data_IF_079894086812
#
_entry.id   IF_079894086812
#
_cell.length_a   1.000
_cell.length_b   1.000
_cell.length_c   1.000
_cell.angle_alpha   90.00
_cell.angle_beta   90.00
_cell.angle_gamma   90.00
#
_symmetry.space_group_name_H-M   'P 1'
#
loop_
_entity.id
_entity.type
_entity.pdbx_description
1 polymer ?
#
# COMPACT_ATOMS: atom_id res chain seq x y z
N UNK A 1 48.01 21.91 6.34
CA UNK A 1 47.43 21.32 7.25
C UNK A 1 46.21 22.07 7.73
N UNK A 2 45.59 22.34 7.84
CA UNK A 2 43.84 23.22 8.26
C UNK A 2 42.74 22.82 8.10
N UNK A 3 42.25 22.31 8.00
CA UNK A 3 40.25 22.22 7.11
C UNK A 3 40.08 23.61 7.75
N UNK A 4 39.56 24.25 6.90
CA UNK A 4 37.96 25.16 7.21
C UNK A 4 36.46 23.82 7.53
N UNK A 5 36.34 24.93 8.50
CA UNK A 5 34.85 24.51 9.00
C UNK A 5 33.57 25.02 8.13
N UNK A 6 33.00 24.04 7.61
CA UNK A 6 31.72 24.65 7.73
C UNK A 6 30.58 23.34 8.17
N UNK A 7 29.66 24.22 8.69
CA UNK A 7 28.16 23.66 8.92
C UNK A 7 27.64 23.46 10.23
N UNK A 8 26.63 24.78 10.21
CA UNK A 8 25.44 24.30 11.53
C UNK A 8 24.42 25.51 10.66
N UNK A 9 23.93 24.66 9.93
CA UNK A 9 22.60 25.23 9.26
C UNK A 9 22.26 24.44 10.22
N UNK A 10 20.76 25.63 11.87
CA UNK A 10 20.10 24.74 12.67
C UNK A 10 18.68 25.62 11.43
N UNK A 11 18.12 24.18 11.20
CA UNK A 11 16.82 23.60 11.06
C UNK A 11 15.95 24.12 12.73
N UNK A 12 15.62 25.54 12.35
CA UNK A 12 14.68 25.58 13.71
C UNK A 12 13.04 25.09 12.83
N UNK A 13 12.87 24.57 13.06
CA UNK A 13 11.30 24.39 12.55
C UNK A 13 10.39 24.78 13.64
N UNK A 14 10.31 26.27 14.18
CA UNK A 14 9.22 27.25 14.65
C UNK A 14 8.37 27.59 13.80
N UNK A 15 7.22 26.90 13.85
CA UNK A 15 5.63 27.21 13.00
C UNK A 15 5.46 28.80 13.71
N UNK A 16 5.02 29.61 12.85
CA UNK A 16 4.66 30.97 12.90
C UNK A 16 3.48 30.90 11.45
N UNK A 17 2.29 30.81 11.56
CA UNK A 17 1.70 31.31 10.21
C UNK A 17 1.05 33.01 10.70
N UNK A 18 1.79 33.42 9.84
CA UNK A 18 0.96 35.03 9.62
C UNK A 18 -0.37 34.97 8.46
N UNK A 19 -1.55 35.68 9.20
CA UNK A 19 -2.46 35.56 7.94
C UNK A 19 -2.49 37.14 7.42
N UNK A 20 -2.40 37.71 6.21
CA UNK A 20 -2.04 38.83 5.29
C UNK A 20 -2.63 38.85 4.03
N UNK A 21 -3.54 39.40 3.82
CA UNK A 21 -4.12 39.19 2.36
C UNK A 21 -2.97 39.94 1.06
N UNK A 22 -2.87 39.11 0.24
CA UNK A 22 -2.73 39.23 -0.81
C UNK A 22 -1.99 37.83 -1.96
N UNK A 23 -3.04 38.04 -2.99
CA UNK A 23 -3.16 36.79 -3.85
C UNK A 23 -1.78 36.84 -4.34
N UNK A 24 -1.06 35.80 -4.41
CA UNK A 24 -0.06 35.05 -4.97
C UNK A 24 -0.38 33.57 -5.55
N UNK A 25 -0.63 33.65 -7.04
CA UNK A 25 -0.01 32.47 -7.59
C UNK A 25 0.81 31.63 -6.97
N UNK A 26 0.63 30.92 -6.08
CA UNK A 26 2.28 29.51 -5.89
C UNK A 26 1.01 28.51 -6.44
N UNK A 27 1.46 28.09 -7.36
CA UNK A 27 1.75 27.00 -8.02
C UNK A 27 1.78 25.60 -6.27
N UNK A 28 1.37 25.53 -5.01
CA UNK A 28 0.83 24.56 -4.30
C UNK A 28 1.50 23.19 -5.45
N UNK A 29 2.34 22.65 -5.23
CA UNK A 29 3.24 21.45 -5.32
C UNK A 29 1.76 20.88 -4.30
N UNK A 30 1.09 19.73 -4.10
CA UNK A 30 0.63 18.99 -3.01
C UNK A 30 1.92 18.50 -2.03
N UNK A 31 1.97 19.35 -0.89
CA UNK A 31 3.30 18.79 0.04
C UNK A 31 2.37 17.45 0.25
N UNK A 32 2.46 16.26 -0.19
CA UNK A 32 2.54 15.13 0.22
C UNK A 32 2.64 15.09 1.48
N UNK A 33 1.62 15.28 2.42
CA UNK A 33 2.37 14.55 3.66
C UNK A 33 2.30 12.87 3.54
N UNK A 34 4.07 12.79 3.37
CA UNK A 34 4.12 11.55 3.49
C UNK A 34 3.76 10.83 5.28
N UNK A 35 3.02 10.16 5.53
CA UNK A 35 2.05 9.66 6.19
C UNK A 35 3.35 8.95 6.59
N UNK A 36 4.32 9.39 6.59
CA UNK A 36 5.61 7.91 7.66
C UNK A 36 5.89 7.98 8.91
N UNK A 37 4.80 6.94 9.10
CA UNK A 37 5.08 6.81 11.00
C UNK A 37 6.78 6.20 10.78
N UNK A 38 7.16 6.77 12.12
CA UNK A 38 8.22 6.82 12.91
C UNK A 38 7.96 5.55 13.66
N UNK A 39 9.17 3.89 12.93
CA UNK A 39 9.24 2.99 13.80
C UNK A 39 9.53 3.02 14.85
N UNK A 40 9.50 2.81 16.22
CA UNK A 40 10.06 2.60 17.34
C UNK A 40 10.70 1.07 17.62
N UNK A 41 11.95 1.29 17.45
CA UNK A 41 12.67 -0.03 17.89
C UNK A 41 13.12 -0.20 18.97
N UNK A 42 12.06 -1.49 19.82
CA UNK A 42 12.69 -1.86 21.08
C UNK A 42 13.18 -2.75 20.48
N UNK A 43 15.36 -3.07 20.87
CA UNK A 43 16.17 -4.65 20.70
C UNK A 43 15.32 -5.37 21.70
N UNK A 44 15.05 -5.05 22.60
CA UNK A 44 14.24 -6.28 23.44
C UNK A 44 13.32 -7.23 22.66
N UNK A 45 12.61 -6.58 22.30
CA UNK A 45 11.28 -7.30 21.44
C UNK A 45 11.29 -7.84 20.44
N UNK A 46 11.89 -7.05 19.72
CA UNK A 46 12.11 -7.05 17.91
C UNK A 46 13.51 -7.39 17.84
N UNK A 47 13.87 -8.68 16.81
CA UNK A 47 14.54 -9.56 16.45
C UNK A 47 15.01 -9.32 14.79
N UNK A 48 13.66 -9.16 13.98
CA UNK A 48 13.75 -9.03 12.48
C UNK A 48 12.56 -7.86 12.22
N UNK A 49 13.10 -7.06 10.83
CA UNK A 49 12.06 -6.32 10.30
C UNK A 49 12.25 -6.76 9.06
N UNK A 50 10.55 -6.48 8.29
CA UNK A 50 10.81 -6.47 6.69
C UNK A 50 10.54 -5.10 6.39
N UNK A 51 11.34 -4.78 5.63
CA UNK A 51 10.27 -3.27 4.94
C UNK A 51 10.75 -3.15 3.34
N UNK A 52 10.14 -2.45 2.69
CA UNK A 52 9.79 -2.26 1.17
C UNK A 52 10.73 -1.33 0.77
N UNK A 53 10.93 -1.68 -0.28
CA UNK A 53 12.03 -0.64 -1.15
C UNK A 53 11.01 0.84 -1.71
N UNK A 54 11.99 1.36 -1.98
CA UNK A 54 11.05 2.75 -2.81
C UNK A 54 10.13 3.65 -1.48
N UNK A 55 10.41 2.97 0.00
CA UNK A 55 9.59 4.06 0.92
C UNK A 55 10.87 4.34 2.01
N UNK A 56 9.99 5.53 2.37
CA UNK A 56 10.79 6.13 4.23
C UNK A 56 10.55 5.47 5.19
N UNK A 57 11.49 5.17 5.99
CA UNK A 57 11.31 4.59 7.41
C UNK A 57 12.05 5.84 8.45
N UNK A 58 11.52 6.33 9.43
CA UNK A 58 12.23 6.45 10.61
C UNK A 58 12.33 5.52 11.43
N UNK A 59 13.69 5.80 12.10
CA UNK A 59 14.12 4.50 12.76
C UNK A 59 14.61 5.29 14.27
N UNK A 60 14.10 4.77 15.35
CA UNK A 60 14.55 5.84 16.35
C UNK A 60 14.70 4.43 17.77
N UNK A 61 15.82 4.84 18.53
CA UNK A 61 16.20 4.13 19.62
C UNK A 61 15.62 4.69 21.00
N UNK A 62 15.39 3.79 22.33
CA UNK A 62 15.24 4.26 23.40
C UNK A 62 16.41 5.32 24.01
N UNK A 63 15.88 6.42 25.28
CA UNK A 63 16.52 6.73 25.90
C UNK A 63 18.37 7.23 25.88
N UNK A 64 19.23 6.48 25.63
CA UNK A 64 20.23 5.93 25.88
C UNK A 64 21.32 5.25 24.67
N UNK A 65 20.58 5.01 24.16
CA UNK A 65 20.76 4.41 22.60
C UNK A 65 21.30 4.88 21.77
N UNK A 66 22.56 4.32 20.62
CA UNK A 66 23.09 4.56 19.85
C UNK A 66 22.93 3.80 18.64
N UNK A 67 22.07 4.09 17.91
CA UNK A 67 21.67 3.09 16.97
C UNK A 67 22.23 3.63 14.96
N UNK A 68 22.67 1.92 15.16
CA UNK A 68 23.72 2.18 13.46
C UNK A 68 22.76 1.17 12.58
N UNK A 69 22.62 1.42 11.47
CA UNK A 69 21.95 0.94 10.24
C UNK A 69 23.17 0.32 9.54
N UNK A 70 23.57 -0.68 9.05
CA UNK A 70 24.63 -1.41 8.06
C UNK A 70 24.14 -2.84 7.46
N UNK A 71 24.81 -2.66 5.99
CA UNK A 71 24.64 -4.35 5.31
C UNK A 71 25.70 -5.17 5.68
N UNK A 72 26.45 -4.66 6.85
CA UNK A 72 27.36 -5.34 7.29
C UNK A 72 27.17 -5.52 8.86
N UNK A 73 27.73 -6.54 9.57
CA UNK A 73 27.15 -6.55 10.90
C UNK A 73 28.94 -5.73 11.91
N UNK A 74 28.40 -4.70 12.48
CA UNK A 74 29.59 -3.50 13.34
C UNK A 74 30.35 -2.83 12.42
N UNK A 75 29.68 -2.65 11.40
CA UNK A 75 30.70 -1.58 10.54
C UNK A 75 29.87 -0.35 10.21
N UNK A 76 30.58 0.27 9.85
CA UNK A 76 30.13 2.07 9.27
C UNK A 76 29.56 1.55 7.92
N UNK A 77 28.22 2.40 7.53
CA UNK A 77 27.52 2.35 6.29
C UNK A 77 27.60 3.59 6.10
N UNK A 78 28.31 4.33 4.83
CA UNK A 78 28.09 5.48 4.13
C UNK A 78 27.56 5.87 3.15
N UNK A 79 26.71 4.77 2.56
CA UNK A 79 25.94 4.84 1.35
C UNK A 79 24.91 6.05 1.53
N UNK A 80 23.97 6.36 0.57
CA UNK A 80 23.20 7.42 0.59
C UNK A 80 21.53 6.87 0.58
N UNK A 81 21.67 5.67 1.11
CA UNK A 81 20.22 5.00 1.56
C UNK A 81 19.79 5.29 3.13
N UNK A 82 20.55 5.62 3.82
CA UNK A 82 20.85 5.86 5.02
C UNK A 82 21.14 7.32 5.72
N UNK A 83 20.75 8.23 6.12
CA UNK A 83 20.99 9.45 6.42
C UNK A 83 20.79 9.67 7.94
N UNK A 84 21.54 10.34 9.17
CA UNK A 84 21.92 10.47 10.41
C UNK A 84 21.99 9.08 10.99
N UNK A 85 22.84 8.41 10.27
CA UNK A 85 23.64 7.47 11.23
C UNK A 85 24.21 7.73 12.38
N UNK A 86 23.98 6.98 13.30
CA UNK A 86 24.44 6.99 14.82
C UNK A 86 23.48 7.63 15.34
N UNK A 87 22.09 8.34 15.44
CA UNK A 87 20.83 8.50 15.83
C UNK A 87 21.63 8.14 17.39
N UNK A 88 21.26 8.69 18.24
CA UNK A 88 20.90 8.91 19.88
C UNK A 88 19.46 9.65 20.77
N UNK A 89 19.49 8.62 21.28
CA UNK A 89 18.42 8.68 22.55
C UNK A 89 16.81 9.03 20.89
N UNK A 90 15.98 9.20 22.07
CA UNK A 90 14.21 10.24 21.65
C UNK A 90 14.51 11.17 21.31
N UNK A 91 15.06 11.54 20.79
CA UNK A 91 14.73 12.79 20.30
C UNK A 91 15.88 13.22 18.84
N UNK A 92 16.69 11.94 18.32
CA UNK A 92 16.75 12.00 16.88
C UNK A 92 16.50 10.35 16.55
N UNK A 93 16.18 10.35 15.05
CA UNK A 93 15.72 9.47 14.51
C UNK A 93 16.86 9.56 12.91
N UNK A 94 17.23 7.97 12.88
CA UNK A 94 17.77 7.76 11.62
C UNK A 94 16.74 7.48 10.56
N UNK A 95 17.11 7.90 9.26
CA UNK A 95 16.27 7.77 8.08
C UNK A 95 16.40 7.25 7.14
N UNK A 96 15.86 5.50 6.57
CA UNK A 96 16.39 4.88 6.12
C UNK A 96 15.47 4.59 4.77
N UNK A 97 15.75 4.90 3.38
CA UNK A 97 15.23 5.17 2.03
C UNK A 97 15.52 3.81 1.31
N UNK A 98 15.17 2.24 1.11
CA UNK A 98 15.55 1.42 0.46
C UNK A 98 15.22 1.54 -0.70
N UNK A 99 16.44 1.36 -1.60
CA UNK A 99 16.43 1.35 -3.29
C UNK A 99 16.41 -0.10 -3.65
N UNK A 100 15.99 0.12 -5.30
CA UNK A 100 16.31 -1.31 -6.01
C UNK A 100 17.68 -1.92 -6.05
N UNK A 101 18.40 -0.84 -6.13
CA UNK A 101 20.26 -1.26 -5.49
C UNK A 101 20.53 -1.01 -4.06
N UNK A 102 19.96 -0.84 -3.24
CA UNK A 102 20.15 -1.65 -1.80
C UNK A 102 20.17 -2.94 -1.24
N UNK A 103 21.13 -3.21 -0.70
CA UNK A 103 21.71 -4.58 0.27
C UNK A 103 20.08 -4.93 0.31
N UNK A 104 19.58 -6.58 0.71
CA UNK A 104 18.96 -6.78 0.64
C UNK A 104 18.31 -7.62 2.06
N UNK A 105 19.51 -7.39 3.17
CA UNK A 105 19.55 -7.75 4.36
C UNK A 105 20.70 -6.35 4.50
N UNK A 106 19.97 -6.20 6.18
CA UNK A 106 20.69 -5.24 7.13
C UNK A 106 20.21 -5.16 8.43
N UNK A 107 21.29 -4.89 9.09
CA UNK A 107 21.39 -4.78 10.91
C UNK A 107 21.26 -3.72 11.19
N UNK A 108 20.16 -3.25 12.19
CA UNK A 108 20.02 -2.53 12.89
C UNK A 108 20.51 -2.68 14.54
N UNK A 109 22.19 -2.13 14.86
CA UNK A 109 22.38 -2.71 16.53
C UNK A 109 22.57 -1.26 16.71
N UNK A 110 22.68 -1.28 18.49
CA UNK A 110 23.47 -0.57 18.70
C UNK A 110 25.08 -0.90 19.13
N UNK A 111 26.08 0.09 18.86
CA UNK A 111 27.27 -0.21 19.22
C UNK A 111 27.64 -0.88 20.81
N UNK A 112 27.17 -0.63 21.73
CA UNK A 112 27.06 -0.84 23.38
C UNK A 112 26.83 -2.37 23.72
N UNK A 113 25.24 -2.58 22.96
CA UNK A 113 24.97 -3.83 23.02
C UNK A 113 24.58 -4.74 21.91
N UNK A 114 26.30 -5.47 21.69
CA UNK A 114 26.11 -6.47 20.59
C UNK A 114 25.31 -7.25 20.36
N UNK A 115 24.91 -7.99 21.08
CA UNK A 115 24.02 -9.05 21.46
C UNK A 115 22.90 -8.92 21.53
N UNK A 116 22.44 -7.35 21.11
CA UNK A 116 21.28 -7.45 20.50
C UNK A 116 20.73 -6.29 19.23
N UNK A 117 20.64 -7.20 17.96
CA UNK A 117 20.65 -6.53 16.96
C UNK A 117 19.12 -6.95 15.63
N UNK A 118 18.61 -6.44 15.12
CA UNK A 118 17.51 -6.46 14.29
C UNK A 118 17.66 -6.88 13.44
N UNK A 119 17.43 -8.18 12.26
CA UNK A 119 18.01 -8.08 10.70
C UNK A 119 16.38 -7.50 9.99
N UNK A 120 16.78 -6.82 9.45
CA UNK A 120 16.51 -6.19 8.54
C UNK A 120 16.21 -6.42 7.25
N UNK A 121 14.92 -7.23 6.47
CA UNK A 121 15.02 -7.67 5.01
C UNK A 121 14.35 -6.47 4.11
N UNK A 122 15.08 -6.13 2.89
CA UNK A 122 14.08 -5.13 1.96
C UNK A 122 13.75 -6.19 0.87
N UNK A 123 12.37 -6.20 1.20
CA UNK A 123 11.13 -6.92 -0.01
C UNK A 123 11.32 -5.63 -1.10
N UNK A 124 11.62 -6.23 -2.30
CA UNK A 124 11.59 -5.90 -3.14
C UNK A 124 9.85 -5.03 -3.27
N UNK A 125 9.90 -3.74 -3.74
CA UNK A 125 8.52 -3.09 -4.29
C UNK A 125 8.20 -3.94 -5.06
N UNK A 126 7.12 -5.26 -5.05
CA UNK A 126 6.18 -6.26 -5.33
C UNK A 126 5.53 -5.13 -6.31
N UNK A 127 6.04 -4.78 -7.52
CA UNK A 127 5.12 -3.95 -8.74
C UNK A 127 4.49 -5.56 -9.19
N UNK A 128 3.98 -5.79 -8.35
CA UNK A 128 2.89 -7.31 -9.01
C UNK A 128 2.16 -7.07 -10.21
N UNK A 129 2.83 -7.82 -11.37
CA UNK A 129 2.22 -7.76 -12.51
C UNK A 129 0.42 -7.35 -12.52
N UNK A 130 -0.29 -6.00 -13.07
CA UNK A 130 -1.58 -5.87 -13.11
C UNK A 130 -2.44 -6.93 -12.76
N UNK A 131 -3.48 -7.58 -12.19
CA UNK A 131 -3.75 -8.54 -11.73
C UNK A 131 -5.01 -7.84 -12.99
N UNK A 132 -5.47 -8.69 -13.89
CA UNK A 132 -6.01 -9.01 -14.76
C UNK A 132 -6.49 -10.41 -15.33
N UNK A 133 -8.03 -10.52 -15.11
CA UNK A 133 -8.23 -12.05 -15.48
C UNK A 133 -8.43 -11.81 -17.68
N UNK A 134 -7.83 -13.03 -17.59
CA UNK A 134 -6.78 -13.59 -19.22
C UNK A 134 -8.22 -13.87 -20.24
N UNK A 135 -9.87 -13.47 -19.81
CA UNK A 135 -10.76 -13.37 -20.78
C UNK A 135 -11.04 -12.00 -20.62
N UNK A 136 -10.41 -10.59 -20.52
CA UNK A 136 -10.30 -9.79 -20.68
C UNK A 136 -10.43 -8.82 -22.48
N UNK A 137 -11.53 -8.02 -22.77
CA UNK A 137 -11.46 -7.50 -23.99
C UNK A 137 -11.34 -6.32 -23.65
N UNK A 138 -10.97 -5.46 -25.08
CA UNK A 138 -10.98 -4.04 -25.25
C UNK A 138 -12.43 -3.90 -24.74
N UNK A 139 -12.66 -2.63 -24.02
CA UNK A 139 -14.19 -2.22 -23.82
C UNK A 139 -14.63 -2.89 -22.60
N UNK A 140 -14.29 -3.87 -22.09
CA UNK A 140 -14.92 -4.62 -20.56
C UNK A 140 -14.99 -3.65 -19.59
N UNK A 141 -14.75 -2.42 -19.55
CA UNK A 141 -14.47 -1.68 -18.45
C UNK A 141 -13.63 -2.17 -16.99
N UNK A 142 -13.10 -2.86 -17.29
CA UNK A 142 -12.56 -3.87 -16.40
C UNK A 142 -11.86 -2.57 -15.02
N UNK A 143 -12.15 -2.83 -13.81
CA UNK A 143 -11.94 -1.34 -13.31
C UNK A 143 -12.75 -0.49 -12.70
N UNK A 144 -13.83 -0.54 -13.52
CA UNK A 144 -15.19 0.21 -13.21
C UNK A 144 -15.31 0.50 -11.70
N UNK A 145 -15.19 0.11 -10.94
CA UNK A 145 -15.41 -0.40 -10.14
C UNK A 145 -14.53 -1.11 -8.93
N UNK A 146 -14.53 -1.23 -7.63
CA UNK A 146 -13.01 -1.65 -6.98
C UNK A 146 -13.36 -1.98 -5.16
N UNK A 147 -13.48 -2.96 -5.06
CA UNK A 147 -13.64 -3.15 -3.38
C UNK A 147 -12.45 -4.08 -3.11
N UNK A 148 -12.73 -3.67 -1.49
CA UNK A 148 -11.67 -5.28 -0.47
C UNK A 148 -12.76 -5.59 0.32
N UNK A 149 -13.24 -7.01 0.32
CA UNK A 149 -14.16 -7.85 1.24
C UNK A 149 -13.45 -7.89 2.79
N UNK A 150 -13.84 -8.23 3.70
CA UNK A 150 -13.50 -8.96 4.65
C UNK A 150 -12.18 -10.22 4.85
N UNK A 151 -12.32 -10.64 3.48
CA UNK A 151 -11.56 -11.77 3.32
C UNK A 151 -10.33 -11.95 2.48
N UNK A 152 -10.03 -10.53 2.60
CA UNK A 152 -8.84 -10.13 1.46
C UNK A 152 -9.07 -10.71 -0.05
N UNK A 153 -9.71 -10.73 -0.24
CA UNK A 153 -10.39 -10.55 -1.92
C UNK A 153 -10.58 -9.13 -2.37
N UNK A 154 -10.03 -9.01 -3.65
CA UNK A 154 -10.15 -7.97 -4.24
C UNK A 154 -11.47 -8.38 -5.27
N UNK A 155 -12.58 -7.30 -5.17
CA UNK A 155 -13.75 -7.40 -6.09
C UNK A 155 -13.63 -6.23 -6.74
N UNK A 156 -13.59 -6.63 -8.32
CA UNK A 156 -13.28 -5.80 -9.45
C UNK A 156 -14.38 -6.09 -10.28
N UNK A 157 -14.92 -4.47 -11.20
CA UNK A 157 -16.17 -4.19 -11.80
C UNK A 157 -15.65 -4.11 -12.99
N UNK A 158 -16.24 -5.00 -14.12
CA UNK A 158 -16.36 -4.93 -15.95
C UNK A 158 -17.31 -4.69 -16.00
N UNK A 159 -18.67 -3.59 -15.85
CA UNK A 159 -19.62 -3.51 -16.83
C UNK A 159 -19.65 -4.08 -18.02
N UNK A 160 -18.55 -3.45 -18.78
CA UNK A 160 -18.61 -3.36 -19.97
C UNK A 160 -18.55 -5.06 -20.88
N UNK A 161 -18.20 -6.08 -19.92
CA UNK A 161 -17.88 -7.42 -20.53
C UNK A 161 -18.76 -8.62 -21.33
N UNK A 162 -18.63 -8.86 -22.09
CA UNK A 162 -19.60 -9.45 -23.15
C UNK A 162 -21.04 -8.73 -23.53
N UNK A 163 -20.46 -7.61 -24.01
CA UNK A 163 -21.21 -6.58 -24.91
C UNK A 163 -22.07 -6.00 -23.84
N UNK A 164 -22.02 -5.61 -22.77
CA UNK A 164 -22.19 -4.66 -21.28
C UNK A 164 -23.74 -5.69 -20.65
N UNK A 165 -23.41 -6.77 -20.70
CA UNK A 165 -23.90 -8.13 -19.55
C UNK A 165 -23.45 -7.60 -18.52
N UNK A 166 -21.80 -7.72 -18.50
CA UNK A 166 -21.11 -7.01 -16.82
C UNK A 166 -20.96 -8.15 -16.38
N UNK A 167 -19.79 -7.65 -15.41
CA UNK A 167 -19.25 -9.09 -15.14
C UNK A 167 -18.47 -8.70 -13.47
N UNK A 168 -18.20 -9.42 -12.96
CA UNK A 168 -17.24 -8.67 -11.45
C UNK A 168 -16.36 -10.08 -11.05
N UNK A 169 -15.13 -9.72 -11.31
CA UNK A 169 -14.16 -10.63 -10.90
C UNK A 169 -13.40 -10.24 -9.48
N UNK A 170 -12.88 -11.74 -8.89
CA UNK A 170 -12.55 -11.91 -7.86
C UNK A 170 -11.12 -12.46 -7.58
N UNK A 171 -10.58 -11.75 -6.85
CA UNK A 171 -9.00 -12.04 -6.79
C UNK A 171 -8.39 -12.31 -5.50
N UNK A 172 -8.30 -13.44 -5.04
CA UNK A 172 -7.69 -13.75 -4.15
C UNK A 172 -6.09 -13.49 -3.77
N UNK A 173 -5.46 -12.42 -2.59
CA UNK A 173 -4.49 -12.19 -2.65
C UNK A 173 -3.19 -13.39 -2.14
N UNK A 174 -2.27 -14.35 -2.31
CA UNK A 174 -1.67 -15.11 -1.71
C UNK A 174 -0.85 -14.74 -0.68
N UNK A 175 0.43 -15.70 0.20
CA UNK A 175 1.38 -15.14 1.18
C UNK A 175 1.86 -14.81 0.44
N UNK A 176 2.12 -14.43 -0.70
CA UNK A 176 3.14 -14.12 -1.53
C UNK A 176 2.83 -12.52 -2.20
N UNK A 177 1.93 -11.97 -1.80
CA UNK A 177 1.06 -10.92 -2.11
C UNK A 177 0.38 -11.12 -3.94
N UNK A 178 1.01 -12.19 -4.60
CA UNK A 178 0.46 -12.44 -5.80
C UNK A 178 -1.15 -12.74 -6.00
N UNK A 179 -1.86 -11.89 -6.84
CA UNK A 179 -3.44 -11.74 -7.00
C UNK A 179 -3.70 -12.88 -8.21
N UNK A 180 -4.48 -14.31 -7.32
CA UNK A 180 -5.19 -14.96 -8.33
C UNK A 180 -6.44 -14.49 -8.47
N UNK A 181 -6.96 -14.52 -9.91
CA UNK A 181 -8.32 -14.76 -10.22
C UNK A 181 -9.39 -16.29 -9.65
N UNK A 182 -10.08 -16.13 -8.91
CA UNK A 182 -11.06 -17.04 -8.01
C UNK A 182 -12.23 -17.01 -8.82
N UNK A 183 -12.98 -16.50 -9.21
CA UNK A 183 -14.65 -16.22 -9.75
C UNK A 183 -14.30 -15.15 -10.74
N UNK A 184 -15.33 -15.87 -11.63
CA UNK A 184 -16.44 -14.62 -12.96
C UNK A 184 -17.23 -14.70 -12.03
N UNK A 185 -18.33 -13.67 -11.93
CA UNK A 185 -19.61 -13.47 -11.42
C UNK A 185 -19.86 -13.02 -12.63
N UNK A 186 -21.20 -13.41 -13.22
CA UNK A 186 -22.10 -12.78 -14.20
C UNK A 186 -23.81 -12.74 -13.79
N UNK A 187 -24.46 -11.99 -14.10
CA UNK A 187 -25.83 -11.61 -14.03
C UNK A 187 -26.72 -12.94 -14.53
N UNK A 188 -27.63 -13.16 -13.77
CA UNK A 188 -27.99 -14.74 -14.02
C UNK A 188 -29.63 -13.75 -14.54
N UNK A 189 -30.05 -13.47 -15.99
CA UNK A 189 -31.12 -12.86 -16.81
C UNK A 189 -32.08 -13.95 -16.92
N UNK A 190 -33.75 -13.32 -16.42
CA UNK A 190 -34.66 -13.86 -16.83
C UNK A 190 -35.00 -14.08 -18.47
N UNK A 191 -35.89 -14.91 -18.73
CA UNK A 191 -36.16 -15.48 -20.16
C UNK A 191 -36.55 -13.79 -20.48
N UNK A 192 -36.14 -13.95 -21.92
CA UNK A 192 -36.35 -12.26 -22.81
C UNK A 192 -36.05 -10.92 -21.84
N UNK A 193 -35.33 -11.31 -20.98
CA UNK A 193 -34.20 -9.62 -20.37
C UNK A 193 -33.44 -9.51 -21.63
N UNK A 194 -32.99 -8.04 -21.19
CA UNK A 194 -31.96 -7.84 -22.21
C UNK A 194 -30.59 -7.67 -21.35
N UNK A 195 -29.61 -8.47 -22.89
CA UNK A 195 -27.94 -8.85 -22.13
C UNK A 195 -27.10 -7.31 -21.89
N UNK A 196 -28.03 -6.62 -22.11
CA UNK A 196 -27.57 -5.39 -21.45
C UNK A 196 -27.97 -4.38 -20.22
N UNK A 197 -26.94 -4.93 -19.45
CA UNK A 197 -27.12 -5.01 -17.84
C UNK A 197 -26.68 -3.91 -17.10
N UNK A 198 -24.94 -3.53 -17.62
CA UNK A 198 -24.06 -3.20 -17.26
C UNK A 198 -23.68 -3.29 -15.78
N UNK A 199 -23.50 -5.06 -15.19
CA UNK A 199 -23.67 -5.91 -14.13
C UNK A 199 -22.18 -5.57 -13.50
N UNK A 200 -21.90 -5.00 -12.55
CA UNK A 200 -20.55 -4.87 -11.41
C UNK A 200 -20.52 -3.37 -11.71
N UNK A 201 -21.13 -2.46 -12.29
CA UNK A 201 -21.23 -0.25 -12.73
C UNK A 201 -20.78 -0.39 -10.86
N UNK A 202 -21.52 -1.17 -10.03
CA UNK A 202 -21.17 -0.46 -8.95
C UNK A 202 -21.11 -1.77 -7.92
N UNK A 203 -20.22 -1.66 -6.85
CA UNK A 203 -19.49 -2.91 -5.64
C UNK A 203 -19.71 -2.34 -4.42
N UNK A 204 -20.60 -3.05 -3.18
CA UNK A 204 -20.52 -2.98 -2.03
C UNK A 204 -19.85 -4.35 -1.81
N UNK A 205 -19.07 -4.33 -0.40
CA UNK A 205 -18.59 -5.67 0.29
C UNK A 205 -19.07 -5.24 2.01
N UNK A 206 -19.63 -6.62 2.75
CA UNK A 206 -19.94 -6.12 4.21
C UNK A 206 -19.67 -7.56 4.50
N UNK A 207 -18.88 -8.37 5.77
CA UNK A 207 -18.74 -8.98 6.17
C UNK A 207 -19.07 -10.49 4.87
N UNK A 208 -20.10 -11.03 4.66
CA UNK A 208 -20.37 -11.99 3.96
C UNK A 208 -20.91 -12.02 2.86
N UNK A 209 -21.27 -10.61 2.73
CA UNK A 209 -22.05 -10.04 1.83
C UNK A 209 -21.53 -9.40 0.92
N UNK A 210 -21.68 -9.68 -0.64
CA UNK A 210 -21.50 -8.72 -1.88
C UNK A 210 -22.96 -8.28 -2.40
N UNK A 211 -23.11 -6.91 -2.68
CA UNK A 211 -23.94 -6.24 -3.16
C UNK A 211 -23.31 -5.92 -4.39
N UNK A 212 -23.94 -6.22 -5.85
CA UNK A 212 -23.48 -5.66 -7.10
C UNK A 212 -25.00 -4.84 -7.38
N UNK A 213 -24.18 -3.53 -8.40
CA UNK A 213 -25.83 -3.11 -9.00
C UNK A 213 -25.70 -3.13 -10.66
N UNK A 214 -26.42 -3.11 -11.40
CA UNK A 214 -26.55 -3.56 -13.03
C UNK A 214 -27.92 -1.98 -12.91
N UNK A 215 -27.46 -1.29 -13.67
CA UNK A 215 -28.01 0.30 -13.58
C UNK A 215 -29.01 -0.44 -15.05
N UNK A 216 -28.48 -0.70 -15.81
CA UNK A 216 -29.31 -0.75 -17.43
C UNK A 216 -30.14 -1.96 -17.48
N UNK A 217 -29.93 -2.85 -16.44
CA UNK A 217 -30.93 -4.06 -15.79
C UNK A 217 -32.46 -3.58 -16.33
N UNK A 218 -33.17 -4.45 -16.21
CA UNK A 218 -34.60 -4.54 -16.58
C UNK A 218 -35.12 -3.13 -17.47
N UNK A 219 -34.72 -2.99 -18.46
CA UNK A 219 -35.28 -2.14 -19.58
C UNK A 219 -34.46 -0.29 -19.20
N UNK A 220 -33.13 -0.74 -18.50
CA UNK A 220 -32.54 0.95 -17.65
C UNK A 220 -33.51 1.10 -16.24
N UNK A 221 -34.14 0.32 -15.64
CA UNK A 221 -34.46 0.46 -14.39
C UNK A 221 -34.12 0.77 -13.20
N UNK A 222 -32.92 -0.75 -13.70
CA UNK A 222 -31.63 -1.01 -12.82
C UNK A 222 -32.31 -1.83 -11.89
N UNK A 223 -31.31 -2.92 -11.44
CA UNK A 223 -31.26 -4.36 -10.47
C UNK A 223 -30.12 -4.10 -9.82
N UNK A 224 -30.31 -4.60 -8.01
CA UNK A 224 -29.38 -4.99 -7.77
C UNK A 224 -29.25 -6.76 -7.03
N UNK A 225 -28.22 -6.84 -7.22
CA UNK A 225 -27.64 -8.65 -6.91
C UNK A 225 -27.08 -8.89 -5.64
N UNK A 226 -27.51 -9.29 -5.01
CA UNK A 226 -27.09 -9.75 -3.37
C UNK A 226 -27.06 -11.18 -3.53
N UNK A 227 -25.83 -11.49 -3.11
CA UNK A 227 -24.79 -12.53 -3.25
C UNK A 227 -24.42 -12.51 -1.55
N UNK A 228 -24.10 -13.87 -1.15
CA UNK A 228 -23.82 -14.05 -0.13
C UNK A 228 -22.35 -15.34 0.14
N UNK A 229 -21.50 -14.67 0.77
CA UNK A 229 -20.49 -15.60 0.68
C UNK A 229 -20.24 -16.84 1.61
N UNK A 230 -20.13 -18.06 1.12
CA UNK A 230 -19.95 -19.37 2.13
C UNK A 230 -19.09 -19.66 1.72
N UNK A 231 -18.08 -20.30 2.67
CA UNK A 231 -16.64 -21.08 2.64
C UNK A 231 -15.81 -20.87 1.04
N UNK A 232 -15.63 -19.42 0.40
CA UNK A 232 -15.32 -19.14 -0.30
C UNK A 232 -16.30 -18.90 -1.78
N UNK A 233 -17.05 -19.28 -1.65
CA UNK A 233 -18.46 -19.62 -2.82
C UNK A 233 -19.54 -18.56 -2.26
N UNK A 234 -19.50 -17.81 -3.93
CA UNK A 234 -20.89 -16.67 -4.02
C UNK A 234 -22.00 -17.49 -4.25
N UNK A 235 -23.38 -17.70 -3.15
CA UNK A 235 -24.30 -17.68 -3.86
C UNK A 235 -25.11 -16.60 -3.82
N UNK A 236 -26.27 -16.52 -4.92
CA UNK A 236 -26.95 -15.44 -5.31
C UNK A 236 -28.25 -15.86 -3.87
N UNK A 237 -28.89 -14.67 -3.41
CA UNK A 237 -29.98 -14.70 -2.35
C UNK A 237 -31.00 -14.18 -2.99
N UNK A 238 -31.25 -12.92 -3.81
CA UNK A 238 -31.62 -11.94 -4.48
C UNK A 238 -31.63 -11.36 -5.70
#
# INVERSE_FOLDING_TARGET
>A
MSLSSARSKKANLSSVVYYGTGFLFCLFFPIFSLNGQVLDINFSETSSLELLENNYYGLRGDENQTIYLSNAFNSDYNGSDVFNNEAKGTLQYLLFSPTNLSDRQWFLYDANDTDKNVTISIAPYHATIPAYSNDLNTGDEFGYDVSLNDWNESVVGAPGDNSHLGAVYLFQRDLNNSLSQSHKIVPNLAAGESNRTKFGAAISTYENKLIIGAPDASDFRGKVYYYQRNDGNYSMVQ
#
